data_IF_087907063261
#
_entry.id   IF_087907063261
#
_cell.length_a   1.000
_cell.length_b   1.000
_cell.length_c   1.000
_cell.angle_alpha   90.00
_cell.angle_beta   90.00
_cell.angle_gamma   90.00
#
_symmetry.space_group_name_H-M   'P 1'
#
loop_
_entity.id
_entity.type
_entity.pdbx_description
1 polymer ?
#
# COMPACT_ATOMS: atom_id res chain seq x y z
N UNK A 1 2.51 1.24 2.22
CA UNK A 1 3.21 1.72 1.46
C UNK A 1 4.51 1.46 0.07
N UNK A 2 3.89 0.07 0.43
CA UNK A 2 4.79 -0.61 -1.24
C UNK A 2 3.87 -1.04 -2.31
N UNK A 3 2.17 -0.83 -1.96
CA UNK A 3 1.66 -0.82 -3.16
C UNK A 3 0.77 0.02 -4.11
N UNK A 4 1.18 1.07 -3.79
CA UNK A 4 1.00 2.89 -4.53
C UNK A 4 2.27 3.62 -5.18
N UNK A 5 2.21 4.03 -6.37
CA UNK A 5 3.29 4.80 -6.87
C UNK A 5 3.27 6.37 -6.93
N UNK A 6 2.58 6.74 -5.72
CA UNK A 6 2.14 7.96 -5.39
C UNK A 6 3.98 8.63 -4.51
N UNK A 7 4.50 9.16 -5.25
CA UNK A 7 5.78 9.80 -4.45
C UNK A 7 5.34 10.64 -3.40
N UNK A 8 6.19 10.84 -2.13
CA UNK A 8 5.89 11.87 -1.16
C UNK A 8 5.83 11.44 0.06
N UNK A 9 5.56 12.36 1.18
CA UNK A 9 4.85 11.98 2.28
C UNK A 9 3.54 11.12 2.51
N UNK A 10 3.54 9.59 3.33
CA UNK A 10 2.49 8.94 3.27
C UNK A 10 1.96 8.60 4.60
N UNK A 11 0.88 9.25 5.53
CA UNK A 11 -0.01 8.74 6.58
C UNK A 11 -0.39 7.82 6.58
N UNK A 12 -0.12 6.43 7.13
CA UNK A 12 -0.60 5.33 7.21
C UNK A 12 -0.93 5.12 8.51
N UNK A 13 -2.70 4.43 8.56
CA UNK A 13 -3.24 3.60 9.57
C UNK A 13 -3.69 2.84 9.80
N UNK A 14 -3.39 1.99 10.52
CA UNK A 14 -3.86 0.53 10.69
C UNK A 14 -4.48 0.40 12.37
N UNK A 15 -6.13 0.40 11.73
CA UNK A 15 -6.84 -0.17 13.08
C UNK A 15 -7.09 -1.53 13.01
N UNK A 16 -6.21 -2.41 14.27
CA UNK A 16 -6.32 -3.50 14.22
C UNK A 16 -7.13 -3.61 15.43
N UNK A 17 -7.30 -5.26 15.65
CA UNK A 17 -8.03 -5.81 17.23
C UNK A 17 -7.91 -4.95 18.37
N UNK A 18 -6.62 -4.50 18.57
CA UNK A 18 -5.97 -4.77 20.07
C UNK A 18 -5.43 -2.93 20.30
N UNK A 19 -4.80 -2.91 18.93
CA UNK A 19 -4.19 -1.57 18.71
C UNK A 19 -4.86 -0.44 17.52
N UNK A 20 -4.45 0.94 17.38
CA UNK A 20 -4.03 1.27 16.09
C UNK A 20 -2.95 1.85 15.89
N UNK A 21 -1.91 1.39 14.98
CA UNK A 21 -0.77 2.14 14.48
C UNK A 21 -0.77 3.25 13.75
N UNK A 22 0.12 4.57 13.59
CA UNK A 22 -0.36 5.26 13.40
C UNK A 22 0.97 6.01 12.92
N UNK A 23 1.71 6.05 11.34
CA UNK A 23 2.80 6.26 10.73
C UNK A 23 3.02 7.00 9.48
N UNK A 24 3.50 8.02 9.91
CA UNK A 24 4.54 9.02 8.46
C UNK A 24 5.60 8.45 8.33
N UNK A 25 5.65 8.14 6.70
CA UNK A 25 6.77 7.61 5.84
C UNK A 25 6.82 8.16 4.72
N UNK A 26 8.36 8.43 4.21
CA UNK A 26 8.68 9.07 3.11
C UNK A 26 9.11 7.97 2.04
N UNK A 27 8.41 7.61 1.30
CA UNK A 27 9.21 6.73 0.60
C UNK A 27 9.39 5.07 1.24
N UNK A 28 10.60 4.92 1.86
CA UNK A 28 10.29 3.45 2.59
C UNK A 28 11.16 4.20 4.45
N UNK A 29 11.52 5.10 4.41
CA UNK A 29 11.72 5.93 5.49
C UNK A 29 10.46 6.43 6.73
N UNK A 30 10.77 5.43 7.16
CA UNK A 30 9.89 6.09 8.65
C UNK A 30 10.01 7.03 9.00
N UNK A 31 9.31 8.30 9.36
CA UNK A 31 9.65 9.50 9.88
C UNK A 31 9.03 9.66 11.28
N UNK A 32 8.28 9.32 11.56
CA UNK A 32 7.36 9.26 13.15
C UNK A 32 6.22 7.88 12.66
N UNK A 33 6.51 6.65 13.81
CA UNK A 33 5.59 5.86 14.21
C UNK A 33 4.96 5.68 15.54
N UNK A 34 3.79 5.67 15.67
CA UNK A 34 3.05 5.50 16.92
C UNK A 34 2.11 4.36 17.09
N UNK A 35 2.16 3.91 17.97
CA UNK A 35 1.08 2.54 18.20
C UNK A 35 0.11 3.25 19.62
N UNK A 36 -1.15 3.20 19.37
CA UNK A 36 -2.29 3.27 20.89
C UNK A 36 -2.61 2.25 21.22
N UNK A 37 -3.33 1.68 22.28
CA UNK A 37 -4.43 0.40 22.45
C UNK A 37 -5.65 1.46 22.48
N UNK A 38 -5.69 1.19 21.14
CA UNK A 38 -7.33 1.73 20.68
C UNK A 38 -7.46 0.44 19.63
N UNK A 39 -8.14 -0.39 19.71
CA UNK A 39 -8.47 -1.65 18.79
C UNK A 39 -10.04 -1.75 18.77
N UNK A 40 -10.75 -2.03 17.58
CA UNK A 40 -12.03 -2.39 17.38
C UNK A 40 -12.08 -3.72 18.49
N UNK A 41 -11.60 -4.72 18.73
CA UNK A 41 -12.22 -5.87 19.32
C UNK A 41 -12.04 -5.02 21.03
N UNK A 42 -11.00 -4.78 21.28
CA UNK A 42 -10.75 -3.78 23.02
C UNK A 42 -11.92 -2.67 22.89
N UNK A 43 -12.13 -1.99 22.03
CA UNK A 43 -13.18 -0.73 22.17
C UNK A 43 -15.01 -1.86 22.14
N UNK A 44 -15.06 -2.43 21.22
CA UNK A 44 -16.32 -3.63 21.44
C UNK A 44 -16.18 -4.08 22.73
N UNK A 45 -15.99 -4.36 23.73
CA UNK A 45 -15.86 -4.96 25.19
C UNK A 45 -15.99 -4.19 26.14
N UNK A 46 -15.24 -2.91 25.69
CA UNK A 46 -15.33 -1.72 26.48
C UNK A 46 -16.39 -0.78 26.71
N UNK A 47 -16.70 -0.23 24.98
CA UNK A 47 -17.91 0.58 24.76
C UNK A 47 -19.12 -0.11 24.46
N UNK A 48 -19.15 -0.99 24.09
CA UNK A 48 -20.31 -1.81 23.44
C UNK A 48 -21.13 -2.86 24.08
N UNK A 49 -21.19 -3.21 25.46
CA UNK A 49 -21.57 -4.42 26.39
C UNK A 49 -22.53 -4.97 25.58
N UNK A 50 -22.32 -6.29 25.36
CA UNK A 50 -23.47 -7.25 25.06
C UNK A 50 -24.12 -6.51 23.37
N UNK A 51 -23.12 -5.55 22.74
CA UNK A 51 -23.27 -5.80 21.30
C UNK A 51 -24.44 -4.49 21.36
N UNK A 52 -24.45 -3.47 22.07
CA UNK A 52 -26.07 -2.14 22.43
C UNK A 52 -25.29 -1.52 21.23
N UNK A 53 -25.91 -0.65 20.63
CA UNK A 53 -25.49 0.57 20.36
C UNK A 53 -25.82 1.76 20.78
N UNK A 54 -25.93 2.55 20.82
CA UNK A 54 -26.09 4.28 21.57
C UNK A 54 -25.19 5.34 21.17
N UNK A 55 -25.68 6.53 20.69
CA UNK A 55 -25.33 7.79 20.31
C UNK A 55 -24.10 7.62 21.53
N UNK A 56 -24.18 7.43 22.79
CA UNK A 56 -23.83 7.93 24.12
C UNK A 56 -22.43 6.64 24.19
N UNK A 57 -22.51 5.54 23.90
CA UNK A 57 -21.85 4.65 23.93
C UNK A 57 -20.62 4.66 22.37
N UNK A 58 -21.36 5.43 21.51
CA UNK A 58 -20.51 5.57 20.51
C UNK A 58 -19.76 7.17 20.62
N UNK A 59 -20.25 8.07 21.11
CA UNK A 59 -19.19 9.06 21.61
C UNK A 59 -18.28 8.88 22.82
N UNK A 60 -18.65 8.14 23.42
CA UNK A 60 -17.61 8.00 25.10
C UNK A 60 -16.66 6.89 24.26
N UNK A 61 -16.51 5.95 23.09
CA UNK A 61 -15.39 5.75 22.23
C UNK A 61 -15.02 6.43 21.32
N UNK A 62 -15.57 6.94 20.66
CA UNK A 62 -14.71 8.17 19.74
C UNK A 62 -13.53 9.21 20.87
N UNK A 63 -14.56 9.68 22.11
CA UNK A 63 -13.98 10.74 22.78
C UNK A 63 -12.46 9.95 23.67
N UNK A 64 -12.43 8.61 24.04
CA UNK A 64 -11.77 7.65 24.21
C UNK A 64 -10.13 7.84 23.34
N UNK A 65 -10.49 7.55 22.14
CA UNK A 65 -9.83 7.45 21.12
C UNK A 65 -9.30 8.54 20.98
N UNK A 66 -10.23 9.88 20.56
CA UNK A 66 -9.33 11.16 20.73
C UNK A 66 -8.60 11.26 22.14
N UNK A 67 -8.60 11.31 22.85
CA UNK A 67 -7.80 11.20 24.18
C UNK A 67 -6.79 10.35 24.16
N UNK A 68 -6.70 9.73 23.28
CA UNK A 68 -4.89 9.13 23.25
C UNK A 68 -4.70 9.29 22.44
N UNK A 69 -4.86 10.06 21.40
CA UNK A 69 -4.20 10.04 20.26
C UNK A 69 -3.81 12.32 19.91
N UNK A 70 -4.68 12.71 20.95
CA UNK A 70 -4.27 14.39 20.53
C UNK A 70 -2.99 14.47 20.64
N UNK A 71 -2.61 14.05 21.67
CA UNK A 71 -0.83 14.47 21.42
C UNK A 71 -0.13 14.34 20.40
N UNK A 72 -0.44 13.54 19.75
CA UNK A 72 -0.04 13.15 18.32
C UNK A 72 -0.17 14.42 17.24
N UNK A 73 -1.28 15.08 17.40
CA UNK A 73 -1.90 15.98 16.43
C UNK A 73 -0.72 17.13 15.41
N UNK A 74 -0.01 17.79 16.69
CA UNK A 74 1.00 18.43 16.74
C UNK A 74 2.08 18.02 15.66
N UNK A 75 2.91 17.32 16.19
CA UNK A 75 3.70 16.17 15.43
C UNK A 75 3.30 16.06 13.70
N UNK A 76 2.13 15.48 14.06
CA UNK A 76 1.98 14.65 12.59
C UNK A 76 1.35 15.92 11.72
N UNK A 77 0.98 16.80 11.92
CA UNK A 77 0.76 18.07 11.32
C UNK A 77 2.12 18.43 10.88
N UNK A 78 2.76 19.06 11.72
CA UNK A 78 3.78 19.60 10.95
C UNK A 78 4.55 18.98 10.11
N UNK A 79 4.58 17.51 10.25
CA UNK A 79 5.49 16.70 9.45
C UNK A 79 4.65 16.75 8.02
N UNK A 80 3.26 17.02 8.05
CA UNK A 80 2.66 16.33 6.83
C UNK A 80 2.94 15.21 6.22
N UNK A 81 1.88 15.27 5.18
CA UNK A 81 1.85 14.33 4.33
C UNK A 81 0.87 14.88 2.62
N UNK A 82 1.17 14.08 1.95
CA UNK A 82 0.52 14.40 0.85
C UNK A 82 -0.94 12.96 0.11
N UNK A 83 -0.49 11.60 0.76
CA UNK A 83 -1.88 10.84 0.86
C UNK A 83 -1.48 10.23 2.34
N UNK A 84 -3.28 9.87 2.10
CA UNK A 84 -4.12 9.22 3.42
C UNK A 84 -3.84 7.60 3.18
N UNK A 85 -3.90 6.44 3.72
CA UNK A 85 -3.09 4.98 3.66
C UNK A 85 -3.98 4.63 4.76
N UNK A 86 -4.78 3.44 4.52
CA UNK A 86 -5.64 3.42 6.03
C UNK A 86 -5.72 1.60 5.63
N UNK A 87 -5.12 0.82 6.70
CA UNK A 87 -5.14 -0.87 6.67
C UNK A 87 -5.82 -1.56 7.18
N UNK A 88 -5.74 -2.38 7.09
CA UNK A 88 -6.54 -3.86 8.17
C UNK A 88 -7.86 -3.94 7.93
N UNK A 89 -8.65 -4.48 8.98
CA UNK A 89 -9.74 -5.38 8.80
C UNK A 89 -10.94 -4.09 8.75
N UNK A 90 -10.47 -3.36 10.11
CA UNK A 90 -11.51 -2.50 10.21
C UNK A 90 -11.55 -1.39 8.74
N UNK A 91 -10.72 -0.79 8.48
CA UNK A 91 -10.67 -0.03 7.23
C UNK A 91 -11.21 -0.88 6.06
N UNK A 92 -10.90 -1.96 5.55
CA UNK A 92 -11.16 -2.89 4.76
C UNK A 92 -12.66 -2.78 4.91
N UNK A 93 -13.45 -3.31 6.34
CA UNK A 93 -14.51 -2.69 5.95
C UNK A 93 -15.51 -1.95 5.77
N UNK A 94 -15.22 -0.66 6.10
CA UNK A 94 -15.34 0.45 6.50
C UNK A 94 -15.51 0.78 4.11
N UNK A 95 -14.11 0.23 3.89
CA UNK A 95 -13.96 0.67 2.48
C UNK A 95 -14.73 -0.24 1.85
N UNK A 96 -15.36 -1.33 1.88
CA UNK A 96 -16.43 -2.33 1.18
C UNK A 96 -17.57 -1.76 1.30
N UNK A 97 -18.19 -1.35 2.35
CA UNK A 97 -19.08 -0.91 2.84
C UNK A 97 -19.81 0.58 1.89
N UNK A 98 -18.93 1.75 2.18
CA UNK A 98 -18.51 2.91 1.13
C UNK A 98 -18.93 2.13 -0.70
N UNK A 99 -17.99 0.90 -0.56
CA UNK A 99 -17.94 0.96 -2.16
C UNK A 99 -19.27 0.41 -2.86
N UNK A 100 -19.83 -0.48 -1.77
CA UNK A 100 -20.91 -1.07 -1.65
C UNK A 100 -23.03 0.25 -1.66
N UNK A 101 -22.44 0.94 -1.36
CA UNK A 101 -23.53 1.85 -0.46
C UNK A 101 -23.68 3.60 -1.31
N UNK A 102 -22.22 3.86 -1.04
CA UNK A 102 -21.96 5.54 -1.31
C UNK A 102 -21.10 5.39 -2.66
N UNK A 103 -20.09 5.16 -2.92
CA UNK A 103 -18.73 5.35 -4.27
C UNK A 103 -18.01 3.85 -4.46
N UNK A 104 -18.32 4.02 -6.34
CA UNK A 104 -17.68 2.47 -6.39
C UNK A 104 -15.72 2.69 -6.22
N UNK A 105 -15.43 4.12 -6.07
CA UNK A 105 -14.07 3.52 -5.73
C UNK A 105 -13.81 3.81 -4.39
N UNK A 106 -14.46 3.64 -3.61
CA UNK A 106 -13.96 3.31 -2.12
C UNK A 106 -13.21 4.26 -1.58
N UNK A 107 -13.24 5.57 -1.70
CA UNK A 107 -12.67 6.74 -1.01
C UNK A 107 -13.30 7.15 0.42
N UNK A 108 -12.51 7.36 1.30
CA UNK A 108 -13.22 7.53 2.16
C UNK A 108 -12.90 8.88 3.18
N UNK A 109 -14.09 9.56 2.81
CA UNK A 109 -14.28 10.89 3.20
C UNK A 109 -14.94 11.46 4.49
N UNK A 110 -14.21 12.15 5.22
CA UNK A 110 -14.82 12.79 6.77
C UNK A 110 -16.50 12.68 6.23
N UNK A 111 -17.05 13.35 5.07
CA UNK A 111 -18.12 13.19 4.90
C UNK A 111 -18.95 11.62 4.65
N UNK A 112 -18.36 11.38 4.19
CA UNK A 112 -19.14 9.54 3.63
C UNK A 112 -18.84 9.10 5.02
N UNK A 113 -18.08 9.09 5.80
CA UNK A 113 -18.06 8.26 7.41
C UNK A 113 -18.75 9.02 8.18
N UNK A 114 -19.22 10.46 8.04
CA UNK A 114 -20.06 10.76 8.67
C UNK A 114 -21.55 10.20 8.72
N UNK A 115 -21.81 9.83 7.39
CA UNK A 115 -23.50 9.57 6.90
C UNK A 115 -23.33 8.03 7.07
N UNK A 116 -22.51 7.23 7.02
CA UNK A 116 -22.16 6.01 7.70
C UNK A 116 -22.47 5.66 8.91
N UNK A 117 -22.19 6.60 9.94
CA UNK A 117 -22.00 6.49 11.45
C UNK A 117 -23.89 7.02 11.62
N UNK A 118 -24.07 8.10 10.91
CA UNK A 118 -25.29 8.62 11.31
C UNK A 118 -26.41 7.37 10.84
N UNK A 119 -25.97 6.52 9.91
CA UNK A 119 -26.85 5.17 9.33
C UNK A 119 -26.45 3.92 10.74
N UNK A 120 -25.47 3.68 10.71
CA UNK A 120 -25.05 2.80 11.96
C UNK A 120 -25.58 2.79 13.00
N UNK A 121 -26.24 4.16 13.88
CA UNK A 121 -26.30 4.76 14.92
C UNK A 121 -27.83 5.04 15.09
N UNK A 122 -28.51 4.10 13.82
CA UNK A 122 -30.10 3.53 13.63
C UNK A 122 -30.20 2.59 14.02
N UNK A 123 -29.38 1.77 14.21
CA UNK A 123 -29.36 0.16 15.02
C UNK A 123 -29.55 0.61 16.57
N UNK A 124 -29.99 -0.85 17.32
CA UNK A 124 -30.38 -0.12 18.97
C UNK A 124 -29.74 -1.39 19.39
N UNK A 125 -28.72 -2.67 18.15
CA UNK A 125 -28.03 -3.76 18.18
C UNK A 125 -27.06 -4.15 17.18
N UNK A 126 -25.86 -4.61 17.54
CA UNK A 126 -25.10 -5.36 16.34
C UNK A 126 -25.77 -5.65 15.51
N UNK A 127 -26.44 -6.77 15.86
CA UNK A 127 -27.05 -7.68 15.01
C UNK A 127 -28.46 -7.40 14.15
N UNK A 128 -29.08 -6.06 14.63
CA UNK A 128 -29.43 -4.89 13.50
C UNK A 128 -29.43 -4.50 12.43
N UNK A 129 -28.19 -4.58 12.46
CA UNK A 129 -26.97 -3.80 11.40
C UNK A 129 -26.77 -4.76 9.99
N UNK A 130 -27.91 -4.01 9.30
CA UNK A 130 -28.11 -4.82 8.15
C UNK A 130 -27.65 -3.45 6.59
N UNK A 131 -26.39 -3.71 6.32
CA UNK A 131 -25.33 -2.46 5.84
C UNK A 131 -25.07 -2.94 4.36
N UNK A 132 -25.35 -2.91 3.24
CA UNK A 132 -24.39 -3.69 1.99
C UNK A 132 -23.00 -3.33 2.15
N UNK A 133 -22.31 -4.46 2.15
CA UNK A 133 -20.70 -4.32 2.34
C UNK A 133 -20.33 -4.91 3.00
N UNK A 134 -21.05 -4.76 4.38
CA UNK A 134 -20.89 -5.34 5.47
C UNK A 134 -20.72 -6.68 5.97
N UNK A 135 -19.02 -7.07 5.93
CA UNK A 135 -19.13 -8.81 6.59
C UNK A 135 -20.10 -8.99 7.46
N UNK A 136 -20.84 -10.75 7.58
CA UNK A 136 -21.16 -11.13 8.74
C UNK A 136 -20.41 -11.06 9.95
N UNK A 137 -18.64 -11.68 9.92
CA UNK A 137 -18.36 -12.11 10.62
C UNK A 137 -17.51 -10.29 11.61
N UNK A 138 -17.56 -9.53 10.65
CA UNK A 138 -17.19 -7.95 11.23
C UNK A 138 -18.32 -6.98 11.94
N UNK A 139 -19.33 -7.66 12.05
CA UNK A 139 -20.48 -6.78 12.55
C UNK A 139 -20.21 -6.40 14.14
N UNK A 140 -19.52 -7.18 14.95
CA UNK A 140 -19.32 -6.92 16.20
C UNK A 140 -18.22 -6.03 17.11
N UNK A 141 -17.62 -5.55 15.28
CA UNK A 141 -15.88 -5.25 15.78
C UNK A 141 -15.88 -3.74 14.67
N UNK A 142 -17.75 -3.49 13.94
CA UNK A 142 -17.69 -2.24 13.09
C UNK A 142 -17.74 -1.02 13.66
N UNK A 143 -18.48 -0.76 14.30
CA UNK A 143 -19.48 -0.04 15.00
C UNK A 143 -18.25 0.43 15.95
N UNK A 144 -17.18 0.05 16.38
CA UNK A 144 -16.51 0.36 17.50
C UNK A 144 -14.93 0.89 16.54
N UNK A 145 -15.05 0.11 15.10
CA UNK A 145 -14.41 0.70 14.40
C UNK A 145 -13.93 1.96 13.88
N UNK A 146 -15.58 2.02 13.71
CA UNK A 146 -16.18 3.47 13.13
C UNK A 146 -15.88 4.64 14.32
N UNK A 147 -16.14 4.42 14.96
CA UNK A 147 -15.39 5.22 16.34
C UNK A 147 -13.99 5.79 16.22
N UNK A 148 -12.98 4.90 16.44
CA UNK A 148 -11.63 4.83 16.31
C UNK A 148 -11.40 5.60 14.83
N UNK A 149 -11.89 5.19 13.84
CA UNK A 149 -11.79 6.20 12.43
C UNK A 149 -12.49 7.05 12.56
N UNK A 150 -13.10 7.74 13.54
CA UNK A 150 -13.77 9.17 12.98
C UNK A 150 -12.55 10.05 14.28
N UNK A 151 -12.53 9.66 15.01
CA UNK A 151 -11.21 10.03 15.97
C UNK A 151 -9.85 10.63 15.13
N UNK A 152 -9.63 9.39 14.41
CA UNK A 152 -8.47 9.95 13.64
C UNK A 152 -8.43 10.71 12.63
N UNK A 153 -9.85 10.76 12.02
CA UNK A 153 -10.44 11.61 11.22
C UNK A 153 -10.49 13.14 11.64
N UNK A 154 -10.82 13.47 12.75
CA UNK A 154 -10.91 14.51 13.23
C UNK A 154 -9.48 14.76 13.98
N UNK A 155 -8.71 14.21 14.52
CA UNK A 155 -7.29 14.60 15.39
C UNK A 155 -6.57 14.86 14.03
N UNK A 156 -6.21 14.53 13.32
CA UNK A 156 -5.45 14.78 12.47
C UNK A 156 -6.10 15.75 11.00
N UNK A 157 -7.44 16.35 11.20
CA UNK A 157 -7.90 16.78 10.51
C UNK A 157 -8.29 16.02 8.90
N UNK A 158 -8.13 14.77 8.68
CA UNK A 158 -8.16 14.14 7.56
C UNK A 158 -9.41 14.65 6.76
N UNK A 159 -9.07 15.23 5.05
CA UNK A 159 -10.25 15.44 4.63
C UNK A 159 -10.74 13.48 3.32
N UNK A 160 -9.32 12.69 3.11
CA UNK A 160 -10.20 11.72 2.64
C UNK A 160 -8.76 10.54 2.82
N UNK A 161 -9.19 9.45 2.77
CA UNK A 161 -8.48 8.11 2.83
C UNK A 161 -8.87 6.95 2.09
N UNK A 162 -7.50 6.42 1.51
CA UNK A 162 -7.64 5.38 0.37
C UNK A 162 -7.36 4.40 1.30
N UNK A 163 -8.42 2.77 1.09
CA UNK A 163 -8.00 1.83 1.73
C UNK A 163 -6.50 0.81 0.92
N UNK A 164 -5.41 0.38 1.47
CA UNK A 164 -4.39 -0.30 0.87
C UNK A 164 -4.63 -1.92 1.35
N UNK A 165 -4.80 -2.78 0.65
CA UNK A 165 -4.06 -4.25 0.97
C UNK A 165 -3.22 -4.47 1.88
N UNK A 166 -1.85 -3.69 2.02
CA UNK A 166 -0.94 -3.62 2.32
C UNK A 166 -1.10 -3.14 3.95
N UNK A 167 -0.69 -4.73 4.36
CA UNK A 167 -0.80 -4.61 5.91
C UNK A 167 1.04 -4.42 6.35
N UNK A 168 0.74 -4.16 8.03
CA UNK A 168 2.35 -3.99 8.91
C UNK A 168 3.08 -5.07 8.93
N UNK A 169 2.24 -6.42 8.36
CA UNK A 169 2.76 -7.32 8.28
C UNK A 169 3.90 -7.78 7.66
N UNK A 170 3.28 -7.45 6.04
CA UNK A 170 4.49 -7.37 4.42
C UNK A 170 5.12 -6.14 5.06
N UNK A 171 4.69 -5.19 5.55
CA UNK A 171 6.06 -4.37 6.26
C UNK A 171 7.34 -4.91 7.09
N UNK A 172 6.92 -5.90 8.08
CA UNK A 172 8.51 -6.33 8.90
C UNK A 172 8.29 -7.48 8.37
N UNK A 173 7.79 -8.09 6.83
CA UNK A 173 8.44 -9.63 6.42
C UNK A 173 9.18 -8.50 5.70
N UNK A 174 9.16 -7.53 4.98
CA UNK A 174 10.23 -6.60 4.07
C UNK A 174 11.52 -5.93 4.23
N UNK A 175 11.08 -5.72 6.07
CA UNK A 175 12.42 -5.03 7.00
C UNK A 175 13.39 -5.92 7.33
N UNK A 176 12.79 -7.23 6.84
CA UNK A 176 13.95 -8.71 7.66
C UNK A 176 14.99 -8.99 6.65
N UNK A 177 14.50 -8.34 5.02
CA UNK A 177 15.11 -9.13 3.93
C UNK A 177 16.16 -7.83 3.92
N UNK A 178 17.67 -8.45 3.78
CA UNK A 178 18.89 -7.73 3.45
C UNK A 178 18.48 -6.49 2.41
N UNK A 179 17.97 -7.24 1.54
CA UNK A 179 18.11 -6.04 0.18
C UNK A 179 16.93 -4.76 0.32
N UNK A 180 16.48 -5.05 1.45
CA UNK A 180 15.40 -3.63 1.66
C UNK A 180 16.30 -1.81 2.05
N UNK A 181 17.32 -2.11 1.53
CA UNK A 181 17.83 -1.07 1.84
C UNK A 181 18.11 0.02 0.64
N UNK A 182 17.28 -0.80 -0.49
CA UNK A 182 16.94 -0.37 -1.75
C UNK A 182 15.93 1.02 -1.77
N UNK A 183 15.86 2.12 -2.73
CA UNK A 183 15.15 2.90 -2.15
C UNK A 183 13.86 2.27 -3.60
N UNK A 184 14.16 1.93 -4.25
CA UNK A 184 12.78 1.77 -4.99
C UNK A 184 11.98 0.72 -5.41
N UNK A 185 11.34 0.20 -4.76
CA UNK A 185 10.45 -0.97 -5.19
C UNK A 185 10.45 -1.72 -6.34
N UNK A 186 10.80 -0.77 -7.54
CA UNK A 186 10.84 -1.82 -9.21
C UNK A 186 12.52 -2.66 -9.07
N UNK A 187 13.81 -1.65 -8.72
CA UNK A 187 14.65 -2.12 -8.38
C UNK A 187 14.48 -3.31 -7.25
N UNK A 188 13.81 -3.48 -6.42
CA UNK A 188 13.56 -4.80 -5.47
C UNK A 188 13.07 -5.80 -6.16
N UNK A 189 12.13 -5.86 -6.92
CA UNK A 189 11.24 -6.70 -7.56
C UNK A 189 12.21 -7.23 -8.82
N UNK A 190 13.61 -6.51 -9.39
CA UNK A 190 14.40 -6.71 -10.32
C UNK A 190 15.23 -7.67 -9.69
N UNK A 191 16.01 -7.34 -8.35
CA UNK A 191 16.92 -8.41 -7.98
C UNK A 191 16.12 -9.84 -7.03
N UNK A 192 14.77 -9.37 -6.39
CA UNK A 192 14.11 -10.72 -6.02
C UNK A 192 13.79 -11.32 -6.85
N UNK A 193 13.36 -11.27 -8.09
CA UNK A 193 13.28 -11.87 -9.26
C UNK A 193 14.31 -12.64 -9.84
N UNK A 194 15.46 -11.82 -9.93
CA UNK A 194 16.79 -12.53 -10.27
C UNK A 194 17.28 -13.78 -9.21
N UNK A 195 16.95 -13.84 -8.04
CA UNK A 195 17.17 -14.15 -6.98
C UNK A 195 16.39 -15.48 -7.29
N UNK A 196 15.49 -15.34 -7.40
CA UNK A 196 13.82 -16.62 -7.05
C UNK A 196 13.93 -17.60 -8.28
N UNK A 197 14.73 -16.81 -9.74
CA UNK A 197 15.00 -17.27 -10.89
C UNK A 197 16.45 -18.09 -11.03
N UNK A 198 17.40 -18.16 -9.53
CA UNK A 198 18.34 -18.46 -9.46
C UNK A 198 19.43 -18.13 -10.63
N UNK A 199 19.43 -16.52 -11.25
CA UNK A 199 20.39 -16.19 -12.14
C UNK A 199 21.86 -16.16 -11.46
N UNK A 200 23.10 -15.86 -12.48
CA UNK A 200 24.18 -15.20 -12.15
C UNK A 200 24.19 -13.68 -11.88
N UNK A 201 23.94 -13.71 -10.47
CA UNK A 201 24.14 -12.28 -9.97
C UNK A 201 25.10 -11.20 -10.49
N UNK A 202 26.56 -12.15 -10.38
CA UNK A 202 27.36 -11.30 -11.00
C UNK A 202 27.64 -11.27 -12.30
N UNK A 203 26.41 -12.21 -13.34
CA UNK A 203 26.74 -11.45 -14.80
C UNK A 203 25.56 -10.60 -15.24
N UNK A 204 24.43 -10.62 -14.31
CA UNK A 204 23.05 -9.88 -14.23
C UNK A 204 24.17 -8.38 -13.70
N UNK A 205 24.74 -8.43 -13.12
CA UNK A 205 25.39 -6.69 -12.68
C UNK A 205 26.17 -6.66 -13.79
N UNK A 206 27.43 -7.44 -13.75
CA UNK A 206 28.07 -6.87 -15.22
C UNK A 206 27.69 -6.34 -16.65
N UNK A 207 26.05 -6.83 -16.68
CA UNK A 207 25.50 -6.74 -17.76
C UNK A 207 25.12 -4.96 -17.37
N UNK A 208 24.26 -5.34 -16.32
CA UNK A 208 23.48 -3.85 -15.69
C UNK A 208 24.55 -2.70 -15.65
N UNK A 209 25.72 -2.71 -15.57
CA UNK A 209 27.18 -1.40 -15.28
C UNK A 209 27.35 -1.39 -16.57
N UNK A 210 27.73 -2.22 -17.40
CA UNK A 210 27.60 -1.70 -18.61
C UNK A 210 26.48 -1.23 -19.57
N UNK A 211 25.01 -1.49 -19.23
CA UNK A 211 24.19 -0.38 -19.82
C UNK A 211 24.05 0.22 -19.15
N UNK A 212 24.24 0.90 -18.14
CA UNK A 212 24.66 2.13 -17.75
C UNK A 212 25.82 2.72 -17.87
N UNK A 213 26.86 2.46 -17.97
CA UNK A 213 27.57 3.18 -18.32
C UNK A 213 27.24 3.53 -20.50
N UNK A 214 26.82 2.67 -21.08
CA UNK A 214 26.30 3.43 -22.27
C UNK A 214 24.76 4.53 -22.46
N UNK A 215 24.35 3.92 -21.37
CA UNK A 215 23.03 4.67 -21.71
C UNK A 215 23.24 6.16 -21.10
N UNK A 216 24.47 6.57 -19.85
CA UNK A 216 24.86 7.51 -19.28
C UNK A 216 25.91 8.21 -20.18
N UNK A 217 25.76 8.37 -21.30
CA UNK A 217 26.66 9.02 -22.58
C UNK A 217 25.78 8.96 -23.11
N UNK A 218 24.41 8.90 -23.66
CA UNK A 218 24.06 8.99 -24.45
C UNK A 218 23.20 10.48 -23.74
N UNK A 219 23.28 11.67 -24.49
CA UNK A 219 22.22 12.66 -24.32
C UNK A 219 21.68 13.08 -25.33
N UNK A 220 20.60 12.77 -26.13
CA UNK A 220 19.93 12.91 -27.19
C UNK A 220 18.56 12.21 -26.97
N UNK A 221 18.27 12.62 -25.72
CA UNK A 221 16.55 12.22 -24.82
C UNK A 221 15.91 13.33 -25.75
N UNK A 222 14.96 12.47 -26.78
CA UNK A 222 13.27 13.33 -27.02
C UNK A 222 13.06 14.12 -26.43
N UNK A 223 12.79 13.14 -24.68
CA UNK A 223 11.63 13.28 -23.81
C UNK A 223 12.49 13.20 -22.56
N UNK A 224 13.34 15.00 -22.76
CA UNK A 224 14.28 14.65 -21.72
C UNK A 224 14.08 14.22 -19.93
N UNK A 225 12.96 14.59 -19.56
CA UNK A 225 11.89 14.45 -18.37
C UNK A 225 11.58 12.92 -18.07
N UNK A 226 11.86 11.87 -19.02
CA UNK A 226 11.30 10.38 -19.05
C UNK A 226 12.91 9.97 -18.67
N UNK A 227 14.40 10.71 -19.41
CA UNK A 227 15.57 9.98 -19.06
C UNK A 227 15.68 9.20 -18.39
N UNK A 228 15.89 9.70 -17.03
CA UNK A 228 16.22 8.70 -15.45
C UNK A 228 15.19 7.73 -16.04
N UNK A 229 13.71 7.76 -15.50
CA UNK A 229 13.00 6.79 -15.73
C UNK A 229 13.22 5.50 -17.33
N UNK A 230 13.58 5.90 -18.08
CA UNK A 230 14.37 5.39 -19.32
C UNK A 230 15.70 4.32 -18.93
N UNK A 231 16.58 5.30 -18.48
CA UNK A 231 17.67 4.46 -18.02
C UNK A 231 17.54 3.57 -16.93
N UNK A 232 16.52 3.67 -15.57
CA UNK A 232 16.26 2.27 -14.83
C UNK A 232 15.46 1.23 -15.63
N UNK A 233 14.89 1.92 -16.41
CA UNK A 233 13.90 0.60 -16.95
C UNK A 233 15.19 -0.49 -17.97
N UNK A 234 15.89 0.23 -18.22
CA UNK A 234 17.26 -0.48 -19.21
C UNK A 234 18.18 -1.05 -18.13
N UNK A 235 18.51 -0.64 -17.05
CA UNK A 235 19.31 -1.33 -16.07
C UNK A 235 18.26 -2.51 -15.68
N UNK A 236 16.61 -2.18 -14.90
CA UNK A 236 16.12 -3.48 -14.59
C UNK A 236 16.06 -4.95 -15.72
N UNK A 237 15.90 -4.02 -16.74
CA UNK A 237 16.00 -5.39 -18.38
C UNK A 237 17.04 -6.32 -18.64
N UNK A 238 18.13 -5.46 -18.63
CA UNK A 238 19.68 -5.78 -18.10
C UNK A 238 19.79 -7.17 -17.34
N UNK A 239 19.35 -6.79 -16.09
CA UNK A 239 19.11 -7.94 -14.61
C UNK A 239 19.06 -9.05 -15.34
N UNK A 240 17.52 -8.90 -15.84
CA UNK A 240 16.44 -10.10 -15.88
C UNK A 240 16.70 -10.49 -17.56
N UNK A 241 17.54 -10.35 -18.43
CA UNK A 241 17.40 -11.00 -19.53
C UNK A 241 17.46 -12.73 -19.44
N UNK A 242 17.87 -12.99 -18.46
CA UNK A 242 18.30 -14.56 -18.49
C UNK A 242 17.11 -14.90 -17.55
N UNK A 243 16.29 -14.58 -17.06
CA UNK A 243 15.13 -15.36 -16.18
C UNK A 243 14.29 -16.51 -16.82
N UNK A 244 14.22 -16.96 -18.42
CA UNK A 244 13.50 -17.80 -19.21
C UNK A 244 14.75 -18.44 -18.90
N UNK A 245 15.89 -18.80 -18.94
CA UNK A 245 16.86 -19.83 -18.34
C UNK A 245 16.19 -21.09 -17.99
N UNK A 246 15.72 -20.85 -16.91
CA UNK A 246 14.58 -21.94 -16.41
C UNK A 246 13.79 -22.83 -17.31
N UNK A 247 12.97 -22.11 -18.22
CA UNK A 247 13.04 -22.95 -19.09
C UNK A 247 13.37 -23.91 -20.50
N UNK A 248 14.28 -22.82 -21.01
CA UNK A 248 15.53 -23.46 -22.40
C UNK A 248 16.39 -21.84 -22.12
N UNK A 249 17.70 -22.93 -22.75
CA UNK A 249 18.89 -21.64 -23.16
C UNK A 249 18.43 -20.98 -24.37
N UNK A 250 17.76 -22.00 -25.21
CA UNK A 250 17.56 -21.69 -27.09
C UNK A 250 16.60 -20.76 -26.72
N UNK A 251 17.00 -19.55 -27.42
CA UNK A 251 15.60 -18.53 -27.52
C UNK A 251 15.45 -18.13 -25.74
N UNK A 252 16.20 -17.79 -24.66
CA UNK A 252 16.08 -17.11 -23.23
C UNK A 252 15.23 -16.26 -23.41
N UNK A 253 16.03 -14.78 -24.39
CA UNK A 253 15.06 -13.69 -24.52
C UNK A 253 13.65 -13.80 -24.84
N UNK A 254 13.16 -14.76 -25.78
CA UNK A 254 11.59 -14.84 -25.96
C UNK A 254 11.13 -15.59 -24.47
N UNK A 255 11.37 -16.25 -23.52
CA UNK A 255 10.77 -17.43 -22.29
C UNK A 255 11.15 -16.15 -21.28
N UNK A 256 12.15 -15.53 -21.33
CA UNK A 256 12.17 -14.16 -20.47
C UNK A 256 11.06 -12.88 -20.19
N UNK A 257 11.09 -12.80 -21.69
CA UNK A 257 9.90 -12.16 -21.89
C UNK A 257 8.10 -12.41 -21.15
N UNK A 258 8.30 -13.94 -21.78
CA UNK A 258 7.02 -14.83 -21.86
C UNK A 258 6.49 -14.50 -20.05
N UNK A 259 7.69 -14.97 -19.08
CA UNK A 259 7.80 -15.15 -17.98
C UNK A 259 7.34 -13.40 -17.56
N UNK A 260 8.13 -12.50 -17.64
CA UNK A 260 7.92 -11.02 -16.96
C UNK A 260 6.99 -10.28 -18.22
N UNK A 261 6.17 -11.23 -18.80
CA UNK A 261 4.61 -10.63 -18.88
C UNK A 261 3.41 -11.33 -18.21
N UNK A 262 3.75 -12.55 -17.87
CA UNK A 262 2.48 -13.07 -17.44
C UNK A 262 2.62 -13.18 -15.53
N UNK A 263 3.70 -12.82 -14.94
CA UNK A 263 4.05 -12.12 -13.52
C UNK A 263 3.63 -10.94 -12.87
N UNK A 264 3.14 -11.11 -11.93
CA UNK A 264 3.23 -9.71 -11.25
C UNK A 264 4.20 -8.87 -10.91
N UNK A 265 4.30 -7.88 -11.53
CA UNK A 265 6.17 -7.65 -10.63
C UNK A 265 5.57 -5.65 -9.69
N UNK A 266 5.78 -5.94 -8.97
CA UNK A 266 5.37 -5.23 -7.77
C UNK A 266 6.03 -3.88 -8.26
N UNK A 267 5.43 -2.63 -8.15
CA UNK A 267 6.38 -1.40 -8.46
C UNK A 267 6.38 -0.75 -10.11
N UNK A 268 5.87 -1.74 -10.45
CA UNK A 268 5.81 -1.56 -12.48
C UNK A 268 4.19 -1.05 -12.80
N UNK A 269 4.00 -0.42 -13.42
CA UNK A 269 2.49 -0.18 -13.89
C UNK A 269 2.48 -0.86 -15.63
N UNK A 270 1.59 -0.83 -16.38
CA UNK A 270 1.22 -1.69 -16.87
C UNK A 270 2.38 -1.19 -18.20
N UNK A 271 2.66 -0.04 -18.34
CA UNK A 271 2.95 0.32 -19.64
C UNK A 271 4.73 0.59 -18.85
N UNK A 272 5.18 0.39 -17.97
CA UNK A 272 6.70 -0.06 -17.68
C UNK A 272 7.25 -1.16 -17.58
N UNK A 273 6.20 -2.32 -17.14
CA UNK A 273 6.05 -3.91 -17.52
C UNK A 273 5.96 -4.23 -19.00
N UNK A 274 5.24 -3.66 -20.05
CA UNK A 274 5.09 -3.91 -21.34
C UNK A 274 7.01 -3.14 -21.86
N UNK A 275 6.97 -2.11 -21.77
CA UNK A 275 8.24 -1.22 -22.21
C UNK A 275 9.88 -2.39 -21.70
N UNK A 276 9.37 -3.13 -20.40
CA UNK A 276 10.70 -4.26 -19.74
C UNK A 276 10.50 -4.87 -20.68
N UNK A 277 9.47 -5.90 -20.97
CA UNK A 277 9.29 -6.80 -21.80
C UNK A 277 9.43 -6.69 -23.18
N UNK A 278 9.07 -5.68 -23.60
CA UNK A 278 10.36 -5.70 -25.03
C UNK A 278 11.47 -5.00 -24.90
N UNK A 279 12.06 -4.94 -23.97
CA UNK A 279 13.81 -4.65 -23.80
C UNK A 279 14.21 -5.96 -23.97
N UNK A 280 13.85 -6.48 -22.72
CA UNK A 280 14.40 -7.96 -22.17
C UNK A 280 14.12 -8.98 -23.68
N UNK A 281 12.52 -9.09 -24.66
CA UNK A 281 12.20 -9.84 -26.21
C UNK A 281 13.26 -9.26 -27.33
N UNK A 282 13.39 -8.10 -27.55
CA UNK A 282 13.86 -7.34 -28.54
C UNK A 282 15.95 -6.94 -28.21
N UNK A 283 16.31 -7.62 -27.14
CA UNK A 283 17.54 -7.59 -26.97
C UNK A 283 18.92 -7.74 -28.03
N UNK A 284 18.37 -9.46 -28.30
CA UNK A 284 19.17 -9.89 -29.34
C UNK A 284 18.04 -9.81 -30.67
N UNK A 285 18.88 -9.59 -31.86
CA UNK A 285 18.06 -9.93 -32.75
C UNK A 285 17.44 -8.73 -33.90
N UNK A 286 16.92 -9.01 -34.64
CA UNK A 286 16.27 -7.67 -35.38
C UNK A 286 15.05 -6.95 -35.02
N UNK A 287 14.91 -5.91 -34.57
CA UNK A 287 12.96 -5.56 -34.56
C UNK A 287 12.95 -6.01 -35.76
N UNK A 288 11.53 -6.90 -36.05
CA UNK A 288 11.03 -7.34 -37.54
C UNK A 288 9.49 -6.52 -36.78
#
# INVERSE_FOLDING_TARGET
CHTQPESGRKLVIDIGGGSTEMIIGDDFTPLVAESRHMGCVSFAKKFFPNGEISKENFEQARQSAVNKIEDLSWEYRKLGWQSVLGSSGTIKTVYQVITATLDPNGIITAERLQNLIERTLQASHFEELNIAGLNPDRVDVFVPGLAILSAVFDVFGLENMRYSDGALREGVIYSLEKNFQVSDIRTRTALGLAEQFNLDLAQADRVANSAKTLIDQYTHWQKPHLADEMKNLLIWAARLLEVGIVINHRNVQKHSAYILQNMELPGFDREQQRLLVNLVRYHTGAFK
#
